data_IF_471358962167
#
_entry.id   IF_471358962167
#
_cell.length_a   1.000
_cell.length_b   1.000
_cell.length_c   1.000
_cell.angle_alpha   90.00
_cell.angle_beta   90.00
_cell.angle_gamma   90.00
#
_symmetry.space_group_name_H-M   'P 1'
#
loop_
_entity.id
_entity.type
_entity.pdbx_description
1 polymer ?
#
# COMPACT_ATOMS: atom_id res chain seq x y z
N UNK A 1 -10.97 37.78 -38.88
CA UNK A 1 -11.99 38.80 -39.30
C UNK A 1 -13.19 37.81 -38.84
N UNK A 2 -14.12 38.64 -38.25
CA UNK A 2 -15.49 38.58 -37.53
C UNK A 2 -15.58 37.53 -36.58
N UNK A 3 -15.62 38.53 -35.53
CA UNK A 3 -16.40 38.59 -33.84
C UNK A 3 -17.85 38.42 -34.05
N UNK A 4 -18.53 37.47 -33.27
CA UNK A 4 -20.13 37.97 -33.12
C UNK A 4 -20.48 37.52 -31.22
N UNK A 5 -20.54 39.33 -31.10
CA UNK A 5 -21.30 39.03 -29.93
C UNK A 5 -22.59 38.81 -29.67
N UNK A 6 -23.14 38.41 -28.76
CA UNK A 6 -24.74 38.70 -28.23
C UNK A 6 -24.80 38.93 -26.99
N UNK A 7 -24.68 40.26 -26.83
CA UNK A 7 -25.58 40.57 -25.50
C UNK A 7 -27.02 40.15 -25.35
N UNK A 8 -27.76 39.98 -24.38
CA UNK A 8 -29.13 40.36 -24.37
C UNK A 8 -29.23 40.41 -22.99
N UNK A 9 -30.74 41.70 -22.49
CA UNK A 9 -30.52 42.84 -22.18
C UNK A 9 -31.87 42.13 -20.73
N UNK A 10 -31.85 43.28 -19.57
CA UNK A 10 -32.70 43.18 -18.86
C UNK A 10 -33.63 43.13 -19.13
N UNK A 11 -34.97 42.63 -18.02
CA UNK A 11 -36.01 43.55 -18.01
C UNK A 11 -36.95 43.72 -16.29
N UNK A 12 -36.71 44.43 -15.74
CA UNK A 12 -37.60 45.11 -14.52
C UNK A 12 -38.91 44.56 -14.35
N UNK A 13 -39.41 44.20 -13.00
CA UNK A 13 -40.77 44.42 -12.68
C UNK A 13 -40.33 44.42 -10.95
N UNK A 14 -41.07 45.88 -10.65
CA UNK A 14 -41.21 46.46 -8.73
C UNK A 14 -42.58 45.33 -8.54
N UNK A 15 -42.44 44.99 -7.20
CA UNK A 15 -43.86 45.38 -6.60
C UNK A 15 -43.64 44.85 -5.15
N UNK A 16 -43.99 45.60 -4.64
CA UNK A 16 -44.81 46.03 -3.46
C UNK A 16 -44.99 44.99 -1.90
N UNK A 17 -44.47 45.62 -1.17
CA UNK A 17 -44.65 45.58 0.84
C UNK A 17 -46.18 44.79 0.97
N UNK A 18 -46.39 44.12 1.89
CA UNK A 18 -46.91 43.95 3.39
C UNK A 18 -46.12 43.42 4.46
N UNK A 19 -46.21 44.71 5.69
CA UNK A 19 -45.80 44.12 7.17
C UNK A 19 -46.63 43.34 7.73
N UNK A 20 -45.72 42.16 7.77
CA UNK A 20 -46.68 41.58 9.60
C UNK A 20 -45.27 41.79 10.56
N UNK A 21 -45.63 42.44 11.49
CA UNK A 21 -44.91 42.10 12.63
C UNK A 21 -45.24 41.00 13.39
N UNK A 22 -44.43 40.50 13.22
CA UNK A 22 -44.41 38.88 14.26
C UNK A 22 -42.94 39.09 15.28
N UNK A 23 -43.53 39.47 16.28
CA UNK A 23 -42.20 39.36 17.58
C UNK A 23 -41.81 37.99 17.68
N UNK A 24 -40.78 37.47 17.59
CA UNK A 24 -40.21 36.28 18.15
C UNK A 24 -39.75 36.32 19.50
N UNK A 25 -39.69 36.01 20.30
CA UNK A 25 -39.26 35.69 21.27
C UNK A 25 -38.06 34.96 20.87
N UNK A 26 -36.72 35.36 21.13
CA UNK A 26 -35.40 34.98 20.95
C UNK A 26 -35.38 34.35 22.45
N UNK A 27 -35.44 33.06 22.67
CA UNK A 27 -34.61 32.03 24.32
C UNK A 27 -33.23 31.85 23.49
N UNK A 28 -32.14 32.78 23.50
CA UNK A 28 -31.02 32.40 23.46
C UNK A 28 -30.71 31.08 24.68
N UNK A 29 -30.34 30.52 24.14
CA UNK A 29 -29.99 29.80 25.23
C UNK A 29 -28.26 29.48 24.16
N UNK A 30 -27.17 29.70 25.42
CA UNK A 30 -25.97 29.66 24.74
C UNK A 30 -25.91 28.66 24.35
N UNK A 31 -25.58 28.04 23.16
CA UNK A 31 -25.22 26.67 22.47
C UNK A 31 -24.02 26.48 22.78
N UNK A 32 -23.11 25.97 23.56
CA UNK A 32 -21.83 25.55 23.69
C UNK A 32 -21.48 25.07 22.50
N UNK A 33 -20.94 25.60 21.70
CA UNK A 33 -20.14 24.69 20.55
C UNK A 33 -19.04 23.99 21.23
N UNK A 34 -19.40 23.19 21.64
CA UNK A 34 -18.51 21.78 21.95
C UNK A 34 -17.84 21.99 20.78
N UNK A 35 -16.24 22.44 20.27
CA UNK A 35 -15.61 22.08 19.57
C UNK A 35 -15.07 20.40 19.97
N UNK A 36 -15.66 19.21 19.08
CA UNK A 36 -15.03 17.90 18.67
C UNK A 36 -13.47 18.64 19.49
N UNK A 37 -13.34 17.87 20.39
CA UNK A 37 -12.30 17.81 21.23
C UNK A 37 -11.62 16.41 20.36
N UNK A 38 -10.63 16.89 19.71
CA UNK A 38 -9.90 16.20 18.70
C UNK A 38 -8.99 15.01 19.72
N UNK A 39 -9.70 13.53 19.74
CA UNK A 39 -9.06 12.63 20.69
C UNK A 39 -7.70 13.07 20.34
N UNK A 40 -6.71 12.89 21.09
CA UNK A 40 -5.16 12.75 20.94
C UNK A 40 -5.11 11.35 20.58
N UNK A 41 -4.03 10.90 19.16
CA UNK A 41 -3.93 9.29 19.11
C UNK A 41 -3.61 9.14 20.17
N UNK A 42 -4.42 8.01 20.65
CA UNK A 42 -3.64 7.38 21.96
C UNK A 42 -1.92 6.45 21.27
N UNK A 43 -0.53 6.58 22.01
CA UNK A 43 0.56 6.24 21.83
C UNK A 43 0.58 4.45 22.70
N UNK A 44 1.47 4.04 22.22
CA UNK A 44 1.41 2.95 22.77
C UNK A 44 2.88 2.37 22.35
N UNK A 45 3.52 1.18 22.99
CA UNK A 45 5.09 0.37 23.22
C UNK A 45 4.27 -0.92 22.22
N UNK A 46 4.79 -1.98 21.41
CA UNK A 46 4.30 -2.83 21.01
C UNK A 46 4.89 -3.80 21.53
N UNK A 47 4.66 -5.01 21.98
CA UNK A 47 5.59 -6.02 22.28
C UNK A 47 5.23 -7.11 21.88
N UNK A 48 6.64 -7.83 21.28
CA UNK A 48 6.20 -8.68 20.35
C UNK A 48 5.45 -10.15 21.09
N UNK A 49 4.12 -10.82 21.06
CA UNK A 49 3.93 -12.14 21.59
C UNK A 49 4.87 -13.51 21.46
N UNK A 50 4.88 -13.29 20.08
CA UNK A 50 5.85 -14.51 19.77
C UNK A 50 6.79 -14.12 18.68
N UNK A 51 7.92 -15.02 18.21
CA UNK A 51 9.10 -14.75 17.22
C UNK A 51 8.30 -16.34 16.73
N UNK A 52 7.73 -16.47 15.02
CA UNK A 52 7.74 -17.19 14.21
C UNK A 52 9.09 -17.82 13.66
N UNK A 53 10.08 -17.33 13.64
CA UNK A 53 11.41 -17.70 13.34
C UNK A 53 12.05 -16.46 13.56
N UNK A 54 13.61 -16.91 13.28
CA UNK A 54 14.78 -16.04 13.76
C UNK A 54 16.25 -16.08 13.12
N UNK A 55 17.25 -16.17 13.28
CA UNK A 55 18.78 -15.64 12.67
C UNK A 55 18.74 -17.48 12.52
N UNK A 56 18.29 -18.50 12.74
CA UNK A 56 18.49 -19.63 12.38
C UNK A 56 17.77 -20.49 11.14
N UNK A 57 16.98 -19.38 10.60
CA UNK A 57 16.35 -20.24 9.32
C UNK A 57 17.15 -19.61 7.96
N UNK A 58 17.30 -20.87 7.19
CA UNK A 58 18.43 -20.49 6.11
C UNK A 58 17.46 -19.65 5.21
N UNK A 59 17.16 -18.28 5.29
CA UNK A 59 16.72 -17.52 4.16
C UNK A 59 17.97 -16.65 3.98
N UNK A 60 17.98 -16.22 2.71
CA UNK A 60 19.13 -15.39 2.03
C UNK A 60 18.60 -13.67 1.84
N UNK A 61 17.45 -14.00 1.64
CA UNK A 61 16.80 -12.22 1.30
C UNK A 61 14.74 -12.26 1.35
N UNK A 62 14.18 -12.71 2.52
CA UNK A 62 12.93 -13.02 3.14
C UNK A 62 12.07 -11.32 2.63
N UNK A 63 11.84 -11.02 1.19
CA UNK A 63 11.27 -9.28 0.89
C UNK A 63 9.50 -9.83 1.06
N UNK A 64 9.14 -10.40 0.92
CA UNK A 64 7.58 -10.51 0.68
C UNK A 64 7.33 -11.75 1.89
N UNK A 65 6.03 -11.77 2.95
CA UNK A 65 5.17 -12.61 3.65
C UNK A 65 3.94 -12.09 2.74
N UNK A 66 2.91 -13.04 3.22
CA UNK A 66 1.71 -13.08 3.28
C UNK A 66 0.77 -14.10 4.07
N UNK A 67 0.27 -13.32 5.11
CA UNK A 67 -0.12 -14.44 6.41
C UNK A 67 -2.00 -14.41 5.88
N UNK A 68 -2.76 -15.92 5.57
CA UNK A 68 -3.66 -15.79 4.78
C UNK A 68 -4.82 -16.02 6.28
N UNK A 69 -5.95 -16.16 5.59
CA UNK A 69 -7.05 -16.00 7.19
C UNK A 69 -7.40 -17.75 7.48
N UNK A 70 -6.09 -18.50 7.13
CA UNK A 70 -6.11 -19.71 7.54
C UNK A 70 -4.71 -19.80 8.70
N UNK A 71 -4.24 -18.71 8.77
CA UNK A 71 -3.15 -18.92 9.76
C UNK A 71 -1.77 -19.15 8.72
N UNK A 72 -2.04 -19.86 7.75
CA UNK A 72 -0.52 -20.15 7.06
C UNK A 72 0.53 -18.83 6.31
N UNK A 73 1.64 -18.59 6.60
CA UNK A 73 2.13 -18.20 6.69
C UNK A 73 3.13 -18.70 5.24
N UNK A 74 3.19 -17.48 3.79
CA UNK A 74 3.77 -17.71 2.70
C UNK A 74 5.26 -16.68 2.83
N UNK A 75 6.02 -17.04 2.68
CA UNK A 75 7.62 -16.22 2.52
C UNK A 75 7.75 -16.35 1.62
N UNK A 76 8.18 -14.94 0.59
CA UNK A 76 9.46 -15.21 -0.68
C UNK A 76 10.74 -14.65 0.20
N UNK A 77 11.63 -15.82 -0.52
CA UNK A 77 12.80 -14.99 -0.51
C UNK A 77 13.19 -14.20 -1.88
N UNK A 78 13.57 -13.82 -2.36
CA UNK A 78 13.79 -13.03 -3.68
C UNK A 78 15.77 -13.35 -4.21
N UNK A 79 16.56 -12.91 -3.41
CA UNK A 79 17.60 -14.04 -4.10
C UNK A 79 17.68 -15.53 -4.08
N UNK A 80 16.52 -16.29 -3.32
CA UNK A 80 16.91 -17.45 -3.60
C UNK A 80 15.51 -18.00 -4.70
N UNK A 81 14.91 -16.53 -4.88
CA UNK A 81 13.73 -16.82 -6.29
C UNK A 81 12.99 -18.18 -5.31
N UNK A 82 12.37 -18.29 -4.48
CA UNK A 82 11.70 -19.39 -3.82
C UNK A 82 11.03 -18.62 -2.46
N UNK A 83 9.85 -19.54 -3.26
CA UNK A 83 8.73 -19.41 -2.08
C UNK A 83 8.45 -20.60 -1.09
N UNK A 84 8.66 -20.41 0.41
CA UNK A 84 8.39 -20.78 1.18
C UNK A 84 7.13 -20.85 2.22
N UNK A 85 6.30 -22.03 3.12
CA UNK A 85 5.61 -21.85 3.82
C UNK A 85 6.46 -21.96 5.39
N UNK A 86 5.66 -21.35 6.41
CA UNK A 86 5.95 -21.22 7.70
C UNK A 86 4.98 -21.86 8.49
N UNK A 87 5.12 -22.97 9.61
CA UNK A 87 4.32 -23.54 10.22
C UNK A 87 4.15 -22.82 11.64
N UNK A 88 2.98 -21.72 11.82
CA UNK A 88 3.17 -20.67 13.05
C UNK A 88 3.09 -21.24 14.19
N UNK A 89 2.65 -22.67 14.38
CA UNK A 89 2.99 -23.81 15.84
C UNK A 89 4.22 -23.45 15.99
N UNK A 90 5.15 -24.61 15.15
CA UNK A 90 6.42 -24.95 15.41
C UNK A 90 7.08 -23.96 14.28
N UNK A 91 7.24 -23.22 13.96
CA UNK A 91 8.38 -22.61 13.04
C UNK A 91 8.89 -23.47 11.91
N UNK A 92 8.28 -24.92 11.41
CA UNK A 92 8.50 -25.51 10.54
C UNK A 92 8.11 -24.60 9.29
N UNK A 93 9.75 -24.63 8.63
CA UNK A 93 9.79 -23.94 7.48
C UNK A 93 9.86 -24.99 6.18
N UNK A 94 8.74 -25.02 5.13
CA UNK A 94 8.61 -26.01 3.94
C UNK A 94 8.83 -25.38 2.72
N UNK A 95 9.56 -25.90 1.76
CA UNK A 95 10.15 -25.12 0.11
C UNK A 95 8.41 -25.32 -0.66
N UNK A 96 7.79 -24.38 -0.90
CA UNK A 96 6.97 -24.54 -2.18
C UNK A 96 7.50 -24.47 -3.33
N UNK A 97 7.96 -23.44 -3.84
CA UNK A 97 8.37 -23.72 -4.96
C UNK A 97 9.69 -22.80 -5.13
N UNK A 98 10.72 -23.07 -6.10
CA UNK A 98 11.88 -22.45 -6.35
C UNK A 98 12.33 -22.35 -7.36
N UNK A 99 13.51 -21.84 -7.64
CA UNK A 99 14.62 -21.32 -9.15
C UNK A 99 14.62 -22.06 -10.30
N UNK A 100 14.19 -23.36 -10.11
CA UNK A 100 14.11 -24.22 -10.69
C UNK A 100 12.92 -23.65 -12.17
N UNK A 101 12.15 -23.82 -11.11
CA UNK A 101 10.12 -23.10 -11.80
C UNK A 101 10.43 -21.69 -12.60
N UNK A 102 10.93 -20.98 -11.61
CA UNK A 102 11.04 -19.49 -11.57
C UNK A 102 11.63 -18.76 -11.61
N UNK A 103 12.77 -17.50 -12.09
CA UNK A 103 13.84 -16.83 -11.59
C UNK A 103 13.39 -15.52 -11.44
N UNK A 104 14.17 -14.81 -10.39
CA UNK A 104 14.12 -12.88 -10.95
C UNK A 104 12.99 -13.05 -10.49
N UNK A 105 12.48 -13.35 -8.87
CA UNK A 105 10.77 -13.40 -8.17
C UNK A 105 11.08 -12.24 -7.45
N UNK A 106 10.05 -11.15 -7.20
CA UNK A 106 10.29 -9.96 -7.15
C UNK A 106 8.86 -9.66 -6.08
N UNK A 107 8.01 -10.28 -6.20
CA UNK A 107 6.74 -9.69 -5.29
C UNK A 107 5.87 -10.84 -5.25
N UNK A 108 4.93 -11.60 -4.39
CA UNK A 108 3.70 -12.42 -4.37
C UNK A 108 3.09 -12.07 -3.47
N UNK A 109 1.59 -12.79 -4.26
CA UNK A 109 -0.21 -12.86 -3.33
C UNK A 109 0.09 -13.75 -2.81
N UNK A 110 -1.10 -14.26 -2.05
CA UNK A 110 -1.93 -15.52 -1.95
C UNK A 110 -3.21 -15.19 -1.85
N UNK A 111 -4.02 -15.96 -2.88
CA UNK A 111 -5.71 -15.78 -3.04
C UNK A 111 -6.24 -16.30 -1.70
N UNK A 112 -7.66 -16.46 -1.45
CA UNK A 112 -7.94 -16.96 -0.58
C UNK A 112 -8.16 -18.61 -0.84
N UNK A 113 -7.85 -18.79 -1.75
CA UNK A 113 -7.73 -20.46 -2.11
C UNK A 113 -6.77 -21.28 -1.84
N UNK A 114 -5.55 -20.07 -0.77
CA UNK A 114 -4.40 -20.70 -0.80
C UNK A 114 -3.50 -20.35 -2.37
N UNK A 115 -3.80 -20.62 -3.68
CA UNK A 115 -3.18 -19.77 -4.81
C UNK A 115 -2.00 -19.20 -4.65
N UNK A 116 -0.93 -18.93 -5.19
CA UNK A 116 0.10 -18.22 -4.79
C UNK A 116 0.39 -17.48 -6.43
N UNK A 117 -0.01 -16.38 -6.56
CA UNK A 117 0.73 -15.52 -7.37
C UNK A 117 1.67 -15.26 -7.02
N UNK A 118 2.90 -15.26 -8.29
CA UNK A 118 4.46 -14.84 -8.27
C UNK A 118 4.56 -13.77 -9.35
N UNK A 119 5.47 -13.01 -9.02
CA UNK A 119 5.79 -11.92 -9.96
C UNK A 119 7.53 -11.93 -10.35
N UNK A 120 7.80 -12.41 -11.81
CA UNK A 120 9.14 -12.39 -12.21
C UNK A 120 9.31 -11.04 -13.00
N UNK A 121 10.06 -10.33 -12.42
CA UNK A 121 10.51 -8.89 -13.20
C UNK A 121 11.24 -9.43 -14.43
N UNK A 122 12.43 -10.32 -14.06
CA UNK A 122 13.00 -10.55 -15.06
C UNK A 122 12.61 -10.98 -16.17
N UNK A 123 11.20 -11.67 -16.52
CA UNK A 123 10.69 -12.03 -17.25
C UNK A 123 9.62 -11.47 -18.03
N UNK A 124 8.90 -10.37 -17.13
CA UNK A 124 7.79 -9.56 -17.16
C UNK A 124 6.93 -10.31 -16.96
N UNK A 125 6.99 -11.82 -16.05
CA UNK A 125 5.70 -13.13 -16.08
C UNK A 125 4.54 -12.89 -14.82
N UNK A 126 3.55 -13.12 -14.44
CA UNK A 126 3.23 -13.16 -13.56
C UNK A 126 2.51 -14.61 -13.53
N UNK A 127 2.79 -15.62 -12.62
CA UNK A 127 2.16 -16.94 -12.90
C UNK A 127 1.58 -17.39 -11.34
N UNK A 128 0.27 -17.77 -11.53
CA UNK A 128 -0.64 -18.19 -10.51
C UNK A 128 -0.09 -19.95 -10.03
N UNK A 129 0.55 -20.12 -9.06
CA UNK A 129 0.83 -21.72 -8.69
C UNK A 129 -0.37 -22.15 -7.68
N UNK A 130 -0.37 -23.65 -7.65
CA UNK A 130 -1.18 -24.00 -6.58
C UNK A 130 -0.36 -24.06 -5.63
N UNK A 131 -0.56 -24.68 -4.35
CA UNK A 131 0.28 -24.82 -3.30
C UNK A 131 1.15 -26.25 -3.27
N UNK A 132 0.96 -26.88 -4.23
CA UNK A 132 2.09 -28.11 -4.82
C UNK A 132 2.75 -27.88 -5.91
N UNK A 133 3.39 -25.95 -5.90
CA UNK A 133 3.80 -25.61 -6.95
C UNK A 133 3.49 -25.53 -8.49
N UNK A 134 2.70 -26.09 -9.11
CA UNK A 134 2.00 -26.03 -10.68
C UNK A 134 1.45 -25.05 -10.74
N UNK A 135 1.65 -24.57 -12.07
CA UNK A 135 1.13 -23.50 -12.87
C UNK A 135 -0.27 -23.54 -13.33
N UNK A 136 -0.80 -23.04 -13.12
CA UNK A 136 -2.28 -22.38 -13.30
C UNK A 136 -2.50 -21.63 -14.17
N UNK A 137 -2.22 -20.36 -14.15
CA UNK A 137 -2.16 -19.24 -15.15
C UNK A 137 -0.89 -18.50 -15.39
N UNK A 138 -1.04 -18.11 -16.11
CA UNK A 138 0.04 -16.92 -16.37
C UNK A 138 -0.31 -15.33 -17.08
N UNK A 139 0.28 -14.87 -16.78
CA UNK A 139 -0.29 -13.14 -17.43
C UNK A 139 1.65 -13.04 -17.82
N UNK A 140 1.74 -12.39 -18.93
CA UNK A 140 2.90 -11.90 -19.62
C UNK A 140 2.49 -10.49 -19.73
N UNK A 141 3.20 -9.28 -19.03
CA UNK A 141 2.69 -7.78 -19.21
C UNK A 141 3.62 -7.24 -19.84
N UNK A 142 3.47 -6.12 -20.50
CA UNK A 142 4.05 -5.39 -21.15
C UNK A 142 4.21 -3.80 -20.68
N UNK A 143 4.26 -4.24 -19.57
CA UNK A 143 3.64 -2.89 -18.79
C UNK A 143 4.77 -2.47 -17.41
N UNK A 144 6.04 -3.58 -17.48
CA UNK A 144 7.10 -4.09 -16.51
C UNK A 144 6.03 -3.33 -15.30
N UNK A 145 5.29 -5.07 -14.94
CA UNK A 145 5.04 -5.09 -13.85
C UNK A 145 6.03 -5.04 -12.07
N UNK A 146 5.37 -4.21 -11.41
CA UNK A 146 6.31 -3.83 -10.02
C UNK A 146 5.79 -4.99 -8.91
N UNK A 147 4.28 -4.57 -8.88
CA UNK A 147 3.90 -5.48 -7.61
C UNK A 147 2.26 -5.89 -7.74
N UNK A 148 2.23 -6.49 -6.91
CA UNK A 148 1.02 -7.52 -6.95
C UNK A 148 0.36 -7.81 -5.76
N UNK A 149 -0.68 -8.01 -5.82
CA UNK A 149 -1.83 -7.92 -4.60
C UNK A 149 -2.92 -8.61 -5.24
N UNK A 150 -3.54 -9.38 -4.18
CA UNK A 150 -4.77 -10.22 -4.91
C UNK A 150 -5.92 -10.00 -3.93
N UNK A 151 -7.52 -9.11 -4.19
CA UNK A 151 -8.31 -8.55 -3.43
C UNK A 151 -9.29 -9.73 -3.12
N UNK A 152 -10.36 -9.20 -2.43
CA UNK A 152 -10.98 -10.21 -1.65
C UNK A 152 -12.01 -10.74 -2.26
N UNK A 153 -12.00 -10.69 -3.66
CA UNK A 153 -12.92 -11.11 -4.69
C UNK A 153 -11.86 -12.34 -5.55
N UNK A 154 -10.73 -12.44 -5.27
CA UNK A 154 -9.72 -13.24 -5.50
C UNK A 154 -9.18 -12.73 -7.19
N UNK A 155 -9.74 -11.37 -7.61
CA UNK A 155 -8.85 -10.35 -8.45
C UNK A 155 -7.80 -10.19 -8.27
N UNK A 156 -6.43 -10.51 -9.33
CA UNK A 156 -4.99 -9.81 -9.00
C UNK A 156 -5.08 -8.32 -9.42
N UNK A 157 -4.48 -7.43 -8.73
CA UNK A 157 -4.09 -6.48 -8.84
C UNK A 157 -2.48 -6.33 -9.13
N UNK A 158 -2.70 -5.11 -10.26
CA UNK A 158 -1.35 -5.08 -11.20
C UNK A 158 -0.37 -3.82 -10.89
N UNK A 159 0.64 -3.61 -10.39
CA UNK A 159 1.16 -2.08 -10.42
C UNK A 159 2.10 -2.53 -11.39
N UNK A 160 1.26 -1.36 -12.42
CA UNK A 160 2.68 -1.11 -13.96
C UNK A 160 3.86 -0.01 -13.33
N UNK A 161 5.07 -0.45 -13.95
CA UNK A 161 6.16 0.42 -14.02
C UNK A 161 6.29 1.50 -15.26
N UNK A 162 5.30 0.93 -16.60
CA UNK A 162 5.21 1.89 -17.52
C UNK A 162 3.89 2.06 -17.88
N UNK A 163 3.35 2.72 -19.32
CA UNK A 163 2.37 2.72 -20.07
C UNK A 163 1.59 3.49 -19.16
N UNK A 164 0.49 3.60 -19.77
CA UNK A 164 -0.52 4.98 -19.61
C UNK A 164 -1.42 4.64 -18.22
N UNK A 165 -1.83 3.98 -17.68
CA UNK A 165 -2.25 3.22 -16.32
C UNK A 165 -1.57 2.69 -15.46
N UNK A 166 -1.62 3.60 -14.09
CA UNK A 166 -1.05 2.83 -13.02
C UNK A 166 -1.38 1.05 -12.78
N UNK A 167 -2.53 0.80 -12.67
CA UNK A 167 -3.01 -0.43 -12.42
C UNK A 167 -3.32 -1.36 -13.26
N UNK A 168 -3.45 -2.61 -13.64
CA UNK A 168 -4.20 -3.70 -14.28
C UNK A 168 -4.87 -4.75 -13.56
N UNK A 169 -6.39 -4.84 -13.51
CA UNK A 169 -6.91 -5.63 -13.02
C UNK A 169 -7.05 -7.15 -13.61
N UNK A 170 -6.68 -7.84 -12.97
CA UNK A 170 -7.33 -9.78 -13.38
C UNK A 170 -7.89 -9.99 -12.89
N UNK A 171 -8.82 -10.87 -14.16
CA UNK A 171 -9.59 -11.95 -12.74
C UNK A 171 -8.67 -13.16 -12.28
N UNK A 172 -9.35 -14.11 -11.79
CA UNK A 172 -8.74 -15.19 -11.05
C UNK A 172 -8.49 -16.32 -12.00
N UNK A 173 -8.78 -16.04 -13.34
CA UNK A 173 -8.51 -16.91 -14.48
C UNK A 173 -7.41 -16.35 -15.19
N UNK A 174 -6.70 -14.92 -14.71
CA UNK A 174 -5.66 -14.15 -15.51
C UNK A 174 -5.96 -13.28 -16.74
N UNK A 175 -7.06 -13.53 -17.36
CA UNK A 175 -7.47 -12.68 -17.79
C UNK A 175 -7.97 -10.70 -17.39
N UNK A 176 -7.55 -10.04 -18.54
CA UNK A 176 -7.17 -8.86 -17.97
C UNK A 176 -8.95 -8.06 -17.70
N UNK A 177 -9.29 -7.34 -16.94
CA UNK A 177 -10.64 -6.93 -16.93
C UNK A 177 -10.65 -5.53 -16.96
N UNK A 178 -9.40 -4.75 -16.56
CA UNK A 178 -9.28 -3.48 -16.72
C UNK A 178 -8.36 -2.80 -16.69
N UNK A 179 -7.75 -1.78 -17.20
CA UNK A 179 -6.70 -1.07 -16.53
C UNK A 179 -7.45 0.71 -16.03
N UNK A 180 -6.45 0.89 -15.27
CA UNK A 180 -6.73 2.11 -14.19
C UNK A 180 -6.15 2.77 -13.77
N UNK A 181 -6.18 3.71 -13.09
CA UNK A 181 -5.57 4.66 -12.01
C UNK A 181 -4.08 5.58 -13.07
N UNK A 182 -4.44 7.17 -12.50
CA UNK A 182 -3.28 7.93 -13.03
C UNK A 182 -1.95 7.82 -12.38
N UNK A 183 -1.41 7.69 -13.11
CA UNK A 183 0.43 7.68 -12.61
C UNK A 183 0.65 9.34 -12.27
N UNK A 184 1.91 9.57 -11.50
CA UNK A 184 2.30 10.69 -11.33
C UNK A 184 3.14 11.25 -12.65
N UNK A 185 3.21 12.30 -12.73
CA UNK A 185 3.61 13.20 -13.67
C UNK A 185 4.68 14.47 -13.24
N UNK A 186 6.02 14.18 -13.48
CA UNK A 186 6.87 14.97 -13.48
C UNK A 186 7.57 15.25 -15.17
N UNK A 187 6.95 15.19 -15.78
CA UNK A 187 7.39 15.36 -17.42
C UNK A 187 8.04 14.83 -17.96
N UNK A 188 8.58 13.67 -17.15
CA UNK A 188 9.60 12.78 -17.38
C UNK A 188 9.42 11.17 -17.28
N UNK A 189 9.10 10.24 -18.61
CA UNK A 189 8.80 9.11 -18.53
C UNK A 189 9.68 8.15 -17.08
N UNK A 190 11.04 8.24 -17.38
CA UNK A 190 11.95 7.82 -16.26
C UNK A 190 11.44 7.90 -14.65
N UNK A 191 11.12 9.13 -14.57
CA UNK A 191 10.71 9.47 -13.08
C UNK A 191 9.84 8.93 -13.34
N UNK A 192 8.65 9.26 -13.78
CA UNK A 192 7.52 8.50 -13.68
C UNK A 192 7.13 7.48 -13.14
N UNK A 193 8.01 6.69 -14.17
CA UNK A 193 7.94 5.50 -13.85
C UNK A 193 8.50 5.02 -12.28
N UNK A 194 9.97 5.44 -11.97
CA UNK A 194 10.48 5.38 -10.53
C UNK A 194 9.67 5.61 -9.61
N UNK A 195 9.00 6.77 -9.75
CA UNK A 195 8.25 7.49 -8.76
C UNK A 195 7.12 6.80 -8.61
N UNK A 196 6.69 5.97 -9.38
CA UNK A 196 5.17 5.61 -9.30
C UNK A 196 5.50 4.32 -8.98
N UNK A 197 6.41 3.70 -8.51
CA UNK A 197 6.31 2.23 -7.52
C UNK A 197 5.71 2.82 -6.02
N UNK A 198 5.28 1.39 -5.62
CA UNK A 198 4.51 1.49 -4.13
C UNK A 198 4.10 0.43 -3.38
N UNK A 199 3.15 0.50 -2.69
CA UNK A 199 2.41 -0.97 -1.78
C UNK A 199 1.05 -0.67 -2.07
N UNK A 200 0.39 -1.83 -2.08
CA UNK A 200 -0.88 -1.95 -2.25
C UNK A 200 -1.17 -3.17 -1.21
N UNK A 201 -2.15 -2.75 -0.61
CA UNK A 201 -3.47 -3.25 0.39
C UNK A 201 -4.54 -3.31 0.10
N UNK A 202 -4.73 -4.68 -0.05
CA UNK A 202 -6.54 -4.98 -0.42
C UNK A 202 -7.02 -4.45 0.82
N UNK A 203 -8.71 -4.21 0.44
CA UNK A 203 -9.47 -3.79 1.43
C UNK A 203 -10.32 -4.95 1.66
N UNK A 204 -11.23 -5.30 2.26
CA UNK A 204 -12.43 -5.82 2.64
C UNK A 204 -13.66 -5.72 1.37
N UNK A 205 -13.72 -4.37 0.76
CA UNK A 205 -15.05 -3.89 -0.05
C UNK A 205 -14.38 -4.95 -1.55
N UNK A 206 -13.02 -5.13 -1.49
CA UNK A 206 -12.60 -5.98 -3.24
C UNK A 206 -11.60 -4.44 -3.89
N UNK A 207 -11.47 -3.28 -3.29
CA UNK A 207 -10.96 -2.53 -3.36
C UNK A 207 -9.41 -2.46 -2.39
N UNK A 208 -8.82 -1.19 -3.16
CA UNK A 208 -7.48 -1.28 -2.24
C UNK A 208 -6.86 -0.09 -2.21
N UNK A 209 -6.20 0.15 -0.99
CA UNK A 209 -5.16 1.18 -0.51
C UNK A 209 -3.78 0.75 -1.66
N UNK A 210 -3.51 2.49 -2.00
CA UNK A 210 -1.67 2.27 -2.64
C UNK A 210 -1.41 3.20 -1.89
N UNK A 211 -0.02 3.35 -1.29
CA UNK A 211 0.53 4.21 -1.05
C UNK A 211 2.30 4.41 -1.85
N UNK A 212 2.46 5.68 -2.42
CA UNK A 212 3.59 5.95 -3.63
C UNK A 212 5.22 5.77 -2.50
N UNK A 213 5.66 5.15 -2.84
CA UNK A 213 6.93 5.22 -2.48
C UNK A 213 7.55 7.03 -2.34
N UNK A 214 7.28 7.47 -3.10
CA UNK A 214 7.62 8.83 -3.21
C UNK A 214 6.68 9.58 -4.57
N UNK A 215 5.71 10.94 -4.20
CA UNK A 215 5.87 11.25 -2.08
C UNK A 215 4.76 10.51 -1.61
N UNK A 216 4.85 10.43 -0.71
CA UNK A 216 4.19 10.14 0.36
C UNK A 216 2.61 10.35 0.66
N UNK A 217 2.15 9.45 -0.51
CA UNK A 217 0.66 9.87 -1.09
C UNK A 217 -0.23 8.53 -0.98
N UNK A 218 -1.13 8.60 -0.79
CA UNK A 218 -2.16 7.34 -0.18
C UNK A 218 -3.12 7.77 -0.92
N UNK A 219 -3.01 6.53 -1.82
CA UNK A 219 -5.12 6.73 -2.83
C UNK A 219 -5.87 5.58 -2.60
N UNK A 220 -7.32 5.56 -2.38
CA UNK A 220 -8.05 4.32 -2.08
C UNK A 220 -8.62 3.90 -3.49
N UNK A 221 -8.80 2.86 -3.79
CA UNK A 221 -9.42 2.49 -5.10
C UNK A 221 -10.76 1.54 -4.49
N UNK A 222 -11.71 2.18 -5.68
CA UNK A 222 -12.67 0.92 -5.37
C UNK A 222 -12.61 -0.51 -6.28
N UNK A 223 -12.94 -1.48 -6.23
CA UNK A 223 -12.91 -2.82 -6.87
C UNK A 223 -13.41 -1.78 -8.95
N UNK A 224 -14.07 -1.44 -9.09
CA UNK A 224 -14.12 -1.22 -10.05
C UNK A 224 -13.52 0.11 -10.91
N UNK A 225 -11.96 0.39 -9.72
CA UNK A 225 -10.95 0.98 -10.27
C UNK A 225 -11.34 2.41 -10.25
N UNK A 226 -12.16 3.37 -9.87
CA UNK A 226 -12.43 4.36 -9.22
C UNK A 226 -11.61 5.04 -8.28
N UNK A 227 -10.79 5.83 -8.13
CA UNK A 227 -10.34 6.98 -7.04
C UNK A 227 -11.71 7.23 -6.34
N UNK A 228 -11.54 6.89 -5.00
CA UNK A 228 -12.99 7.33 -4.00
C UNK A 228 -11.92 8.15 -3.21
N UNK A 229 -10.35 8.09 -3.04
CA UNK A 229 -9.61 9.24 -2.22
C UNK A 229 -8.39 9.22 -2.23
N UNK A 230 -7.80 10.30 -2.45
CA UNK A 230 -6.34 10.37 -2.09
C UNK A 230 -6.02 11.57 -0.49
N UNK A 231 -5.34 11.02 -0.10
CA UNK A 231 -4.53 11.94 0.79
C UNK A 231 -3.43 11.66 1.34
N UNK A 232 -2.57 12.71 1.83
CA UNK A 232 -1.31 12.49 2.38
C UNK A 232 -1.44 11.71 4.10
N UNK A 233 0.04 10.86 4.12
CA UNK A 233 0.06 10.15 5.52
C UNK A 233 0.17 11.20 6.53
N UNK A 234 -0.24 11.85 7.83
CA UNK A 234 0.38 12.79 8.79
C UNK A 234 1.95 11.92 9.18
N UNK A 235 3.25 13.04 8.77
CA UNK A 235 4.24 12.43 9.08
C UNK A 235 4.63 13.68 9.73
N UNK A 236 5.44 13.36 10.80
CA UNK A 236 6.50 14.74 11.50
C UNK A 236 8.03 14.59 10.35
N UNK A 237 8.37 13.66 9.46
CA UNK A 237 9.32 13.42 8.91
C UNK A 237 9.46 14.07 7.79
N UNK A 238 10.34 15.43 7.83
CA UNK A 238 10.71 15.65 6.65
C UNK A 238 10.81 14.84 5.77
N UNK A 239 10.22 15.25 4.25
CA UNK A 239 10.88 14.39 3.01
C UNK A 239 11.42 15.74 1.95
N UNK A 240 12.60 14.94 2.01
CA UNK A 240 13.62 15.97 1.17
C UNK A 240 13.02 15.50 -0.36
N UNK A 241 13.32 16.49 -0.98
CA UNK A 241 13.00 16.35 -2.69
C UNK A 241 13.82 14.97 -3.42
N UNK A 242 13.13 14.24 -4.30
CA UNK A 242 14.11 13.16 -4.57
C UNK A 242 15.13 13.75 -5.57
N UNK A 243 15.89 12.99 -5.89
CA UNK A 243 17.46 13.39 -6.45
C UNK A 243 17.43 12.50 -7.64
N UNK A 244 16.62 12.43 -8.73
CA UNK A 244 17.26 11.23 -9.89
C UNK A 244 18.21 12.06 -11.11
N UNK A 245 18.52 11.43 -11.25
CA UNK A 245 19.38 11.50 -12.28
C UNK A 245 19.77 10.19 -13.38
N UNK A 246 19.57 10.67 -14.94
CA UNK A 246 19.61 10.00 -15.91
C UNK A 246 20.54 9.73 -16.79
N UNK A 247 21.33 9.03 -16.84
CA UNK A 247 22.59 8.50 -17.76
C UNK A 247 22.18 7.76 -18.51
N UNK A 248 23.05 7.78 -19.86
CA UNK A 248 22.72 6.56 -20.51
C UNK A 248 24.43 6.38 -21.10
N UNK A 249 24.75 5.10 -21.11
CA UNK A 249 26.01 4.48 -21.17
C UNK A 249 25.60 3.60 -22.23
N UNK A 250 25.97 4.18 -23.42
CA UNK A 250 26.06 3.21 -24.42
C UNK A 250 24.54 2.91 -24.71
N UNK A 251 24.26 1.69 -24.82
CA UNK A 251 22.48 1.64 -25.29
C UNK A 251 21.89 1.08 -23.66
N UNK A 252 22.29 1.55 -22.78
CA UNK A 252 21.68 1.11 -21.34
C UNK A 252 21.58 2.48 -20.96
N UNK A 253 20.26 2.45 -20.33
CA UNK A 253 19.75 3.68 -19.45
C UNK A 253 20.26 3.78 -17.71
N UNK A 254 21.01 4.63 -17.52
CA UNK A 254 21.37 3.66 -16.14
C UNK A 254 20.37 4.89 -15.60
N UNK A 255 19.74 5.00 -14.46
CA UNK A 255 18.56 5.55 -13.40
C UNK A 255 19.42 5.55 -11.82
N UNK A 256 19.56 6.72 -11.32
CA UNK A 256 20.11 6.70 -9.85
C UNK A 256 19.27 7.92 -9.34
N UNK A 257 18.58 6.92 -8.46
CA UNK A 257 17.50 7.92 -7.51
C UNK A 257 17.69 7.22 -6.17
N UNK A 258 17.57 8.82 -5.47
CA UNK A 258 17.92 9.06 -4.14
C UNK A 258 16.85 9.67 -4.03
N UNK A 259 15.59 9.12 -3.52
CA UNK A 259 14.69 9.61 -2.50
C UNK A 259 14.41 8.73 -0.97
N UNK A 260 13.86 9.46 0.29
CA UNK A 260 13.06 8.60 0.93
C UNK A 260 11.86 8.07 0.83
N UNK A 261 11.86 6.42 1.34
CA UNK A 261 10.57 5.82 1.36
C UNK A 261 10.39 6.36 2.85
N UNK A 262 8.85 6.91 2.96
CA UNK A 262 8.31 7.03 3.65
C UNK A 262 7.21 5.65 4.51
N UNK A 263 6.71 5.24 3.83
CA UNK A 263 5.97 4.02 4.00
C UNK A 263 6.50 2.67 3.16
N UNK A 264 7.31 2.31 4.63
CA UNK A 264 7.96 0.85 3.96
C UNK A 264 6.45 -0.48 3.42
N UNK A 265 5.77 -0.31 4.03
CA UNK A 265 4.32 -0.95 3.70
C UNK A 265 3.40 -1.10 4.48
N UNK A 266 1.94 -1.37 4.24
CA UNK A 266 0.67 -1.09 4.75
C UNK A 266 -0.32 -2.41 4.07
N UNK A 267 -1.05 -2.67 5.19
CA UNK A 267 -2.27 -3.19 5.35
C UNK A 267 -3.35 -3.12 5.79
N UNK A 268 -4.49 -3.48 5.45
CA UNK A 268 -5.53 -3.18 5.96
C UNK A 268 -6.14 -4.47 7.16
N UNK A 269 -6.95 -4.03 8.51
CA UNK A 269 -7.74 -5.06 9.09
C UNK A 269 -9.06 -5.32 8.34
N UNK A 270 -9.74 -6.34 8.95
CA UNK A 270 -11.24 -6.98 9.02
C UNK A 270 -12.18 -5.76 9.08
N UNK A 271 -11.77 -4.57 10.00
CA UNK A 271 -12.29 -3.43 10.05
C UNK A 271 -12.17 -2.16 9.38
N UNK A 272 -11.57 -2.15 8.03
CA UNK A 272 -11.15 -1.49 7.14
C UNK A 272 -9.85 -0.58 7.82
N UNK A 273 -9.58 -0.49 9.23
CA UNK A 273 -8.64 0.02 9.56
C UNK A 273 -7.32 0.03 8.67
N UNK A 274 -6.40 1.08 7.99
CA UNK A 274 -5.43 1.29 7.59
C UNK A 274 -3.77 1.37 8.56
N UNK A 275 -3.26 0.32 8.23
CA UNK A 275 -1.71 0.57 9.11
C UNK A 275 -0.94 0.74 8.11
N UNK A 276 -0.06 1.72 8.75
CA UNK A 276 1.34 1.66 7.94
C UNK A 276 2.24 2.00 9.02
N UNK A 277 3.16 0.92 7.93
CA UNK A 277 5.06 0.89 8.52
C UNK A 277 5.58 1.87 7.99
N UNK A 278 5.99 2.60 8.94
CA UNK A 278 6.91 3.61 8.44
C UNK A 278 8.66 3.63 8.52
N UNK A 279 9.27 4.16 7.83
CA UNK A 279 10.87 4.04 7.87
C UNK A 279 10.97 5.08 8.31
N UNK A 280 12.00 4.89 9.54
CA UNK A 280 12.96 5.70 10.00
C UNK A 280 13.94 6.94 9.16
N UNK A 281 14.51 8.06 9.42
CA UNK A 281 15.35 8.42 8.55
C UNK A 281 16.55 8.04 8.06
N UNK A 282 16.53 8.02 6.74
CA UNK A 282 18.07 7.34 6.09
C UNK A 282 19.16 7.43 6.42
N UNK A 283 19.10 8.95 6.87
CA UNK A 283 20.67 9.36 7.26
C UNK A 283 21.51 8.97 8.35
N UNK A 284 20.78 8.36 9.85
CA UNK A 284 21.30 8.98 11.08
C UNK A 284 21.24 7.15 11.51
N UNK A 285 22.30 6.94 12.28
CA UNK A 285 22.42 5.88 13.16
C UNK A 285 21.24 5.95 14.28
N UNK A 286 20.48 5.42 14.39
CA UNK A 286 19.52 5.18 15.64
C UNK A 286 18.07 6.19 15.29
N UNK A 287 17.33 5.41 14.68
CA UNK A 287 15.87 6.08 14.85
C UNK A 287 15.81 6.96 16.33
N UNK A 288 15.28 8.74 16.66
CA UNK A 288 15.63 9.28 18.04
C UNK A 288 14.39 8.08 18.19
N UNK A 289 14.66 7.68 19.97
CA UNK A 289 13.60 7.52 20.99
C UNK A 289 12.31 8.34 20.96
N UNK A 290 10.91 7.97 20.73
CA UNK A 290 9.76 8.37 20.21
C UNK A 290 9.47 8.98 18.82
N UNK A 291 10.26 8.06 17.67
CA UNK A 291 9.21 8.32 16.24
C UNK A 291 8.24 6.92 16.34
N UNK A 292 7.11 7.34 16.07
CA UNK A 292 6.35 6.42 15.92
C UNK A 292 6.58 5.74 14.18
N UNK A 293 6.56 4.06 14.92
CA UNK A 293 7.08 3.37 13.37
C UNK A 293 5.76 2.57 12.77
N UNK A 294 4.86 2.78 13.80
CA UNK A 294 3.56 2.27 12.91
C UNK A 294 2.48 3.32 13.21
N UNK A 295 1.42 3.51 12.29
CA UNK A 295 0.52 4.59 12.32
C UNK A 295 -0.89 3.75 11.96
N UNK A 296 -1.70 3.98 12.24
CA UNK A 296 -3.17 3.04 12.24
C UNK A 296 -4.28 4.15 12.27
N UNK A 297 -4.52 4.49 10.81
CA UNK A 297 -5.48 5.03 10.30
C UNK A 297 -6.70 4.64 10.11
N UNK A 298 -8.31 6.04 10.00
CA UNK A 298 -9.27 5.19 9.33
C UNK A 298 -9.09 5.26 8.21
N UNK A 299 -10.21 4.86 7.24
CA UNK A 299 -9.92 5.02 5.73
C UNK A 299 -10.06 6.43 5.15
N UNK A 300 -10.52 6.91 5.74
CA UNK A 300 -10.51 8.53 5.79
C UNK A 300 -9.02 9.14 5.53
N UNK A 301 -8.22 8.42 6.24
CA UNK A 301 -6.81 8.78 6.76
C UNK A 301 -6.23 9.74 8.01
N UNK A 302 -7.35 9.71 8.62
CA UNK A 302 -7.48 10.28 10.45
C UNK A 302 -6.78 9.22 11.42
N UNK A 303 -5.67 9.84 11.96
CA UNK A 303 -5.12 8.73 13.04
C UNK A 303 -5.53 8.74 13.69
N UNK A 304 -5.92 7.24 14.27
CA UNK A 304 -6.36 7.07 15.21
C UNK A 304 -5.51 5.99 16.40
N UNK A 305 -4.36 5.68 15.90
CA UNK A 305 -3.41 5.75 17.09
C UNK A 305 -1.29 5.17 16.44
N UNK A 306 -0.85 5.34 17.29
CA UNK A 306 0.68 5.49 16.41
C UNK A 306 1.26 4.18 17.56
N UNK A 307 2.12 3.68 17.33
CA UNK A 307 2.73 2.43 18.13
C UNK A 307 4.22 2.82 17.51
N UNK A 308 4.86 2.68 19.00
CA UNK A 308 5.94 2.21 18.82
C UNK A 308 6.85 1.03 18.97
N UNK A 309 7.74 0.63 17.75
CA UNK A 309 8.30 -0.49 17.73
C UNK A 309 9.56 -0.59 18.00
N UNK A 310 10.26 -1.97 18.73
CA UNK A 310 11.88 -1.67 19.53
C UNK A 310 12.88 -1.89 18.40
N UNK A 311 12.15 -2.24 16.91
CA UNK A 311 12.91 -3.15 15.99
C UNK A 311 12.52 -2.35 15.21
N UNK A 312 13.63 -2.55 13.69
CA UNK A 312 13.32 -2.00 12.63
C UNK A 312 12.24 -3.21 11.31
N UNK A 313 11.30 -3.38 11.31
CA UNK A 313 10.64 -3.77 10.50
C UNK A 313 10.57 -3.14 8.78
N UNK A 314 10.39 -4.02 7.96
CA UNK A 314 10.24 -3.67 6.61
C UNK A 314 9.03 -4.11 6.01
N UNK A 315 7.93 -4.88 6.51
CA UNK A 315 6.86 -5.50 6.26
C UNK A 315 6.29 -5.82 6.72
N UNK A 316 5.24 -5.64 6.90
CA UNK A 316 3.85 -6.28 7.77
C UNK A 316 2.79 -6.71 7.03
N UNK A 317 1.78 -7.98 8.12
CA UNK A 317 0.85 -8.19 7.69
C UNK A 317 -0.43 -8.22 8.81
N UNK A 318 -2.04 -8.41 8.40
CA UNK A 318 -2.74 -8.06 9.32
C UNK A 318 -3.45 -9.67 9.27
N UNK A 319 -3.50 -10.28 10.22
CA UNK A 319 -4.85 -11.74 9.95
C UNK A 319 -5.28 -11.88 11.35
N UNK A 320 -6.60 -12.72 11.48
CA UNK A 320 -7.36 -13.08 12.56
C UNK A 320 -7.01 -12.06 13.61
N UNK A 321 -7.01 -10.49 13.41
CA UNK A 321 -6.85 -9.57 14.65
C UNK A 321 -5.20 -9.63 15.48
N UNK A 322 -4.41 -10.15 14.43
CA UNK A 322 -2.70 -10.32 14.65
C UNK A 322 -2.37 -9.39 13.55
N UNK A 323 -1.09 -8.46 14.06
CA UNK A 323 -0.41 -8.18 13.41
C UNK A 323 1.27 -8.99 13.25
N UNK A 324 1.43 -8.81 12.57
CA UNK A 324 2.58 -9.77 11.80
C UNK A 324 4.05 -8.84 11.10
N UNK A 325 5.13 -8.79 12.06
CA UNK A 325 6.47 -7.59 11.25
C UNK A 325 7.64 -8.56 10.90
N UNK A 326 7.69 -8.35 9.40
CA UNK A 326 9.16 -9.21 9.07
C UNK A 326 10.28 -8.12 8.88
N UNK A 327 11.32 -8.37 9.66
CA UNK A 327 12.71 -8.02 9.33
C UNK A 327 13.51 -8.86 8.22
N UNK A 328 14.04 -8.31 7.72
CA UNK A 328 14.78 -8.77 6.37
C UNK A 328 16.43 -8.62 6.47
N UNK A 329 16.48 -8.11 7.63
CA UNK A 329 18.10 -7.77 7.69
C UNK A 329 18.40 -8.00 9.04
N UNK A 330 19.72 -8.66 8.76
CA UNK A 330 20.48 -9.69 10.61
C UNK A 330 20.06 -8.88 11.54
N UNK A 331 19.29 -9.46 12.42
CA UNK A 331 18.89 -10.86 12.62
C UNK A 331 17.80 -10.93 11.87
N UNK A 332 17.67 -11.79 11.33
CA UNK A 332 16.39 -12.24 9.91
C UNK A 332 15.32 -12.74 11.19
N UNK A 333 13.88 -11.95 11.34
CA UNK A 333 13.05 -12.30 12.04
C UNK A 333 11.93 -11.79 11.61
N UNK A 334 10.74 -12.77 11.96
CA UNK A 334 9.18 -12.58 11.95
C UNK A 334 8.57 -12.70 13.11
N UNK A 335 7.64 -11.68 13.53
CA UNK A 335 6.94 -11.37 14.75
C UNK A 335 5.42 -11.37 14.74
N UNK A 336 5.20 -12.33 15.71
CA UNK A 336 3.62 -11.52 15.78
C UNK A 336 3.42 -10.67 16.87
N UNK A 337 2.54 -9.62 16.77
CA UNK A 337 1.74 -8.71 17.79
C UNK A 337 0.18 -9.11 18.10
N UNK A 338 -0.34 -8.68 19.32
CA UNK A 338 -2.07 -8.40 19.51
C UNK A 338 -2.04 -6.79 18.64
N UNK A 339 -3.19 -7.64 18.43
CA UNK A 339 -3.97 -6.26 18.04
C UNK A 339 -4.16 -5.37 19.14
N UNK A 340 -4.31 -3.89 18.82
CA UNK A 340 -5.29 -3.09 19.71
C UNK A 340 -6.87 -3.06 19.70
#
# INVERSE_FOLDING_TARGET
MIALHRRFFFSNAKALLLWSVLTFLLVTTPGVCQLASGQIPSETNLHSRAQLFGSEAKFSFPEKFVVTPSGQTYLLDTDLSTVYTVQNKDGRINRVCGSETLSGLADMSVDRRGNVWVLSVVHSKIVKLTSSCQAQAQIVSRNLPLRIATNAAGELIVLNGVGEHLFELYGPDGKLLRSFGKRLDYNDETTNSELSDGRIAPDNSGGFFFSFNYPPLIRHYARNGTLIREFKPESEIPIDPPNISVRKQGNYTVVRSRYQILVLDLATDARGRLFLLLSGKNKVPALTEGTPKLIVLTDNGRVLKRAFLENNFHRLAISNGRLYLLRNRMPLRLDEYLMF
#
